data_IF_679165624549
#
_entry.id   IF_679165624549
#
_cell.length_a   1.000
_cell.length_b   1.000
_cell.length_c   1.000
_cell.angle_alpha   90.00
_cell.angle_beta   90.00
_cell.angle_gamma   90.00
#
_symmetry.space_group_name_H-M   'P 1'
#
loop_
_entity.id
_entity.type
_entity.pdbx_description
1 polymer ?
#
# COMPACT_ATOMS: atom_id res chain seq x y z
N UNK A 1 -13.25 -38.06 23.67
CA UNK A 1 -12.19 -37.42 23.01
C UNK A 1 -11.39 -36.31 23.85
N UNK A 2 -10.37 -36.29 24.30
CA UNK A 2 -9.80 -35.09 25.00
C UNK A 2 -9.49 -34.18 24.21
N UNK A 3 -9.96 -32.65 24.07
CA UNK A 3 -9.64 -31.15 23.08
C UNK A 3 -8.59 -30.75 24.32
N UNK A 4 -7.00 -31.03 23.25
CA UNK A 4 -6.25 -29.80 23.72
C UNK A 4 -6.47 -28.63 23.26
N UNK A 5 -6.61 -27.78 24.34
CA UNK A 5 -6.98 -26.36 24.06
C UNK A 5 -5.32 -25.86 23.98
N UNK A 6 -4.84 -25.75 22.56
CA UNK A 6 -3.48 -24.75 22.23
C UNK A 6 -3.85 -23.19 22.44
N UNK A 7 -3.42 -22.42 22.76
CA UNK A 7 -2.74 -21.24 23.12
C UNK A 7 -2.07 -20.65 21.48
N UNK A 8 -2.89 -19.81 20.98
CA UNK A 8 -2.70 -19.62 19.70
C UNK A 8 -2.08 -17.72 19.96
N UNK A 9 -0.88 -17.49 20.01
CA UNK A 9 -0.06 -16.24 20.09
C UNK A 9 -0.75 -15.44 18.76
N UNK A 10 -1.59 -14.62 18.79
CA UNK A 10 -1.54 -14.19 17.77
C UNK A 10 -1.08 -13.04 17.23
N UNK A 11 -0.16 -12.38 17.93
CA UNK A 11 0.52 -11.19 17.47
C UNK A 11 2.25 -12.23 16.89
N UNK A 12 2.48 -13.28 17.32
CA UNK A 12 4.10 -13.66 16.29
C UNK A 12 4.09 -13.55 14.41
N UNK A 13 3.42 -12.83 14.29
CA UNK A 13 3.10 -13.02 12.68
C UNK A 13 2.63 -11.76 12.37
N UNK A 14 2.41 -10.95 13.27
CA UNK A 14 1.76 -9.59 12.77
C UNK A 14 2.32 -8.78 11.95
N UNK A 15 1.63 -8.28 11.14
CA UNK A 15 2.52 -7.58 9.72
C UNK A 15 3.29 -6.19 10.62
N UNK A 16 4.64 -5.75 10.11
CA UNK A 16 4.95 -4.60 10.45
C UNK A 16 3.89 -3.40 10.31
N UNK A 17 3.19 -3.12 10.82
CA UNK A 17 2.40 -1.74 10.79
C UNK A 17 3.19 -0.54 12.12
N UNK A 18 3.37 0.65 11.76
CA UNK A 18 3.72 1.68 12.37
C UNK A 18 2.59 2.51 12.62
N UNK A 19 2.39 2.31 13.66
CA UNK A 19 0.49 3.39 14.24
C UNK A 19 -0.34 3.07 13.25
N UNK A 20 -0.35 2.40 12.80
CA UNK A 20 -1.72 2.11 11.79
C UNK A 20 -1.09 2.40 10.15
N UNK A 21 0.19 2.80 10.07
CA UNK A 21 0.81 2.88 8.26
C UNK A 21 1.71 1.29 8.48
N UNK A 22 1.28 1.01 7.22
CA UNK A 22 2.00 0.23 6.62
C UNK A 22 2.88 0.03 6.22
N UNK A 23 3.54 -0.83 6.00
CA UNK A 23 5.24 -0.19 5.15
C UNK A 23 5.17 0.12 3.87
N UNK A 24 4.44 -0.48 2.81
CA UNK A 24 4.59 0.21 1.74
C UNK A 24 3.89 1.45 1.76
N UNK A 25 3.02 2.19 2.11
CA UNK A 25 3.01 3.28 2.21
C UNK A 25 3.70 4.28 3.35
N UNK A 26 4.45 3.82 3.86
CA UNK A 26 5.48 4.61 4.56
C UNK A 26 6.17 5.08 3.29
N UNK A 27 6.43 4.29 2.87
CA UNK A 27 7.39 4.27 1.40
C UNK A 27 7.02 5.66 0.26
N UNK A 28 6.07 5.16 0.32
CA UNK A 28 5.01 6.59 -1.17
C UNK A 28 5.07 7.45 -0.02
N UNK A 29 4.84 7.53 1.38
CA UNK A 29 4.90 9.17 1.69
C UNK A 29 5.99 9.83 1.80
N UNK A 30 7.43 8.55 1.77
CA UNK A 30 8.70 9.40 1.77
C UNK A 30 8.93 9.74 0.51
N UNK A 31 8.69 9.30 -0.37
CA UNK A 31 9.41 9.74 -2.11
C UNK A 31 8.25 11.16 -2.33
N UNK A 32 6.67 10.47 -1.82
CA UNK A 32 6.22 12.26 -1.80
C UNK A 32 6.10 13.44 -0.97
N UNK A 33 6.75 13.24 -0.07
CA UNK A 33 7.30 14.11 0.95
C UNK A 33 9.07 14.99 -0.10
N UNK A 34 9.53 13.93 -0.58
CA UNK A 34 10.76 14.26 -1.17
C UNK A 34 10.42 14.75 -2.40
N UNK A 35 9.68 14.59 -3.36
CA UNK A 35 8.57 15.34 -4.21
C UNK A 35 7.96 16.53 -4.43
N UNK A 36 7.61 16.88 -3.09
CA UNK A 36 6.94 18.00 -2.57
C UNK A 36 8.34 19.02 -1.85
N UNK A 37 9.53 18.66 -1.84
CA UNK A 37 10.61 19.20 -1.85
C UNK A 37 11.50 19.76 -3.27
N UNK A 38 11.13 19.32 -4.31
CA UNK A 38 11.98 19.53 -5.28
C UNK A 38 10.48 20.03 -5.91
N UNK A 39 9.50 19.86 -5.85
CA UNK A 39 8.21 21.03 -6.08
C UNK A 39 8.69 22.94 -5.83
N UNK A 40 8.96 22.18 -4.49
CA UNK A 40 9.19 23.83 -3.80
C UNK A 40 10.18 24.46 -4.25
N UNK A 41 11.47 23.51 -4.18
CA UNK A 41 12.83 24.16 -4.88
C UNK A 41 12.47 24.82 -6.48
N UNK A 42 12.12 23.78 -7.21
CA UNK A 42 11.92 24.47 -8.76
C UNK A 42 10.91 25.97 -8.52
N UNK A 43 9.54 25.82 -7.68
CA UNK A 43 9.37 27.13 -7.73
C UNK A 43 9.60 28.31 -7.29
N UNK A 44 10.72 28.14 -6.05
CA UNK A 44 11.19 28.98 -5.68
C UNK A 44 12.43 29.86 -6.69
N UNK A 45 13.06 28.93 -7.22
CA UNK A 45 14.31 29.50 -8.33
C UNK A 45 13.08 29.88 -9.35
N UNK A 46 12.59 29.53 -9.39
CA UNK A 46 11.31 30.24 -10.72
C UNK A 46 11.10 31.88 -10.27
N UNK A 47 11.37 32.19 -9.13
CA UNK A 47 11.32 33.53 -7.94
C UNK A 47 9.71 33.70 -7.82
N UNK A 48 9.08 32.47 -7.88
CA UNK A 48 7.63 32.64 -7.21
C UNK A 48 7.68 33.13 -5.34
N UNK A 49 6.93 33.95 -5.66
CA UNK A 49 6.61 34.82 -3.77
C UNK A 49 6.98 33.71 -2.94
N UNK A 50 7.94 33.56 -1.97
CA UNK A 50 8.07 32.71 -1.06
C UNK A 50 6.42 32.16 0.06
N UNK A 51 5.81 32.92 0.12
CA UNK A 51 4.24 33.25 0.76
C UNK A 51 3.80 32.26 0.09
N UNK A 52 3.34 32.28 -1.55
CA UNK A 52 2.52 31.60 -2.15
C UNK A 52 2.95 30.38 -2.18
N UNK A 53 4.45 30.10 -2.25
CA UNK A 53 5.57 28.73 -2.21
C UNK A 53 5.15 27.60 -0.97
N UNK A 54 5.16 28.95 0.16
CA UNK A 54 4.53 28.30 1.91
C UNK A 54 2.94 27.98 1.52
N UNK A 55 2.45 28.36 1.01
CA UNK A 55 0.90 28.05 0.96
C UNK A 55 0.45 27.20 -0.09
N UNK A 56 0.90 26.53 -1.22
CA UNK A 56 1.05 25.00 -1.78
C UNK A 56 1.71 24.37 -1.10
N UNK A 57 2.96 24.41 -0.89
CA UNK A 57 3.28 23.35 -0.11
C UNK A 57 2.35 22.59 0.96
N UNK A 58 1.81 23.45 2.29
CA UNK A 58 1.50 23.72 3.02
C UNK A 58 -0.10 22.86 2.85
N UNK A 59 -0.62 22.87 1.44
CA UNK A 59 -2.25 22.45 1.33
C UNK A 59 -1.61 20.94 0.66
N UNK A 60 -0.68 20.75 -0.51
CA UNK A 60 -0.24 19.49 -1.01
C UNK A 60 0.15 18.94 -0.05
N UNK A 61 0.68 18.96 1.12
CA UNK A 61 1.45 18.08 1.96
C UNK A 61 -0.04 17.60 2.90
N UNK A 62 -0.93 18.24 3.24
CA UNK A 62 -1.87 18.09 3.98
C UNK A 62 -2.65 17.15 3.40
N UNK A 63 -2.72 17.33 2.01
CA UNK A 63 -3.52 16.33 1.05
C UNK A 63 -2.73 15.41 0.80
N UNK A 64 -1.45 14.98 0.48
CA UNK A 64 -0.78 13.70 0.42
C UNK A 64 -0.82 13.22 1.91
N UNK A 65 -0.85 13.39 2.78
CA UNK A 65 -1.00 12.74 4.38
C UNK A 65 -2.71 12.02 4.38
N UNK A 66 -3.45 13.18 4.02
CA UNK A 66 -4.78 12.69 4.41
C UNK A 66 -4.81 11.61 3.25
N UNK A 67 -4.40 11.76 1.93
CA UNK A 67 -4.79 10.97 1.24
C UNK A 67 -3.75 9.01 1.30
N UNK A 68 -2.57 9.36 2.03
CA UNK A 68 -1.94 7.99 2.21
C UNK A 68 -1.97 7.44 3.29
N UNK A 69 -3.24 7.89 4.28
CA UNK A 69 -3.36 7.73 5.46
C UNK A 69 -5.09 6.75 5.38
N UNK A 70 -5.69 7.42 4.60
CA UNK A 70 -7.13 7.16 3.92
C UNK A 70 -6.85 5.74 2.64
N UNK A 71 -5.57 5.45 2.32
CA UNK A 71 -5.09 4.95 1.53
C UNK A 71 -4.49 3.25 2.51
N UNK A 72 -3.79 3.31 3.66
CA UNK A 72 -3.38 2.70 4.35
C UNK A 72 -4.45 1.75 5.27
N UNK A 73 -5.22 2.75 5.49
CA UNK A 73 -6.60 2.49 6.28
C UNK A 73 -7.55 1.31 5.57
N UNK A 74 -8.02 1.88 3.92
CA UNK A 74 -9.16 1.01 2.92
C UNK A 74 -7.74 -0.33 2.53
N UNK A 75 -6.76 -0.48 1.96
CA UNK A 75 -6.40 -1.29 1.66
C UNK A 75 -5.40 -2.16 2.45
N UNK A 76 -4.99 -1.78 3.66
CA UNK A 76 -4.02 -2.45 4.51
C UNK A 76 -2.82 -3.13 3.58
N UNK A 77 -1.88 -4.17 4.21
CA UNK A 77 -0.29 -4.20 3.74
C UNK A 77 0.05 -4.66 2.59
N UNK A 78 -0.94 -5.97 2.10
CA UNK A 78 -1.09 -5.82 0.76
C UNK A 78 -2.26 -5.70 -0.24
N UNK A 79 -2.83 -4.80 0.49
CA UNK A 79 -4.12 -4.20 -0.51
C UNK A 79 -3.65 -3.62 -1.84
N UNK A 80 -2.60 -2.74 -2.06
CA UNK A 80 -2.00 -2.27 -3.40
C UNK A 80 -1.63 -2.89 -4.34
N UNK A 81 -0.46 -4.02 -3.62
CA UNK A 81 -0.06 -4.97 -4.47
C UNK A 81 -1.23 -6.44 -5.20
N UNK A 82 -2.66 -6.46 -3.90
CA UNK A 82 -3.84 -7.22 -4.59
C UNK A 82 -4.36 -6.35 -5.55
N UNK A 83 -4.46 -5.32 -5.47
CA UNK A 83 -5.23 -4.24 -6.88
C UNK A 83 -4.61 -4.33 -7.72
N UNK A 84 -3.04 -4.13 -7.85
CA UNK A 84 -2.20 -4.39 -9.00
C UNK A 84 -1.79 -5.39 -9.47
N UNK A 85 -2.02 -7.04 -9.00
CA UNK A 85 -2.32 -7.86 -9.66
C UNK A 85 -3.33 -8.51 -9.94
N UNK A 86 -4.26 -7.86 -9.50
CA UNK A 86 -5.86 -7.98 -9.93
C UNK A 86 -6.02 -7.27 -11.24
N UNK A 87 -5.35 -6.32 -11.81
CA UNK A 87 -5.28 -5.41 -13.37
C UNK A 87 -4.12 -6.40 -14.18
N UNK A 88 -3.15 -7.65 -13.72
CA UNK A 88 -2.84 -8.39 -14.64
C UNK A 88 -3.20 -9.76 -14.85
N UNK A 89 -4.48 -10.13 -14.35
CA UNK A 89 -5.47 -11.08 -14.28
C UNK A 89 -5.92 -11.36 -15.74
N UNK A 90 -6.53 -12.06 -16.29
CA UNK A 90 -7.48 -11.88 -17.46
C UNK A 90 -8.93 -11.81 -16.75
N UNK A 91 -9.98 -11.24 -17.66
CA UNK A 91 -11.25 -10.40 -17.01
C UNK A 91 -11.97 -12.01 -17.17
N UNK A 92 -11.48 -13.52 -18.00
CA UNK A 92 -12.18 -14.81 -18.03
C UNK A 92 -11.06 -15.72 -17.78
N UNK A 93 -11.28 -17.05 -17.07
CA UNK A 93 -10.29 -17.74 -16.99
C UNK A 93 -10.91 -18.90 -16.93
N UNK A 94 -10.65 -19.67 -18.50
CA UNK A 94 -11.62 -20.78 -19.04
C UNK A 94 -10.90 -22.28 -18.63
N UNK A 95 -11.29 -23.25 -17.78
CA UNK A 95 -10.54 -24.43 -17.84
C UNK A 95 -11.50 -25.31 -18.59
N UNK A 96 -10.65 -25.67 -19.93
CA UNK A 96 -11.65 -26.66 -21.01
C UNK A 96 -10.97 -28.26 -20.49
N UNK A 97 -10.15 -28.30 -19.28
CA UNK A 97 -9.60 -29.57 -18.67
C UNK A 97 -9.76 -29.51 -17.27
N UNK A 98 -10.51 -30.88 -16.99
CA UNK A 98 -9.98 -31.29 -15.11
C UNK A 98 -9.04 -32.02 -15.24
N UNK A 99 -8.15 -32.47 -16.12
CA UNK A 99 -7.06 -33.44 -15.98
C UNK A 99 -5.53 -32.67 -15.14
N UNK A 100 -5.58 -31.39 -15.11
CA UNK A 100 -4.76 -31.05 -14.22
C UNK A 100 -4.94 -31.12 -12.44
N UNK A 101 -6.18 -31.63 -11.98
CA UNK A 101 -6.58 -31.34 -10.77
C UNK A 101 -6.43 -33.16 -10.35
N UNK A 102 -6.41 -33.80 -11.24
CA UNK A 102 -6.59 -35.19 -11.14
C UNK A 102 -4.65 -36.10 -11.35
N UNK A 103 -3.99 -35.35 -11.76
CA UNK A 103 -2.60 -35.65 -12.38
C UNK A 103 -1.71 -35.92 -11.07
N UNK A 104 -2.77 -35.77 -9.58
CA UNK A 104 -1.49 -36.27 -8.48
C UNK A 104 -2.46 -36.72 -7.64
N UNK A 105 -2.94 -37.64 -7.73
CA UNK A 105 -3.28 -38.90 -7.13
C UNK A 105 -2.71 -40.47 -6.90
N UNK A 106 -1.60 -40.37 -8.04
CA UNK A 106 -0.90 -41.43 -8.08
C UNK A 106 0.39 -41.22 -7.76
N UNK A 107 1.04 -41.44 -6.28
CA UNK A 107 2.47 -40.73 -5.98
C UNK A 107 2.22 -40.98 -4.22
#
# INVERSE_FOLDING_TARGET
>A
MANTNYTINKSVNAPIEFKGLKAQYIWCLAIGLVGLMLVFALMYISGINPFVCIGVILIAGSFLFIYVYRLSNRYGPHGMMKKMARRSLPKVLKCYSRKLFFLKSEK
#
